data_IF_099568052215
#
_entry.id   IF_099568052215
#
_cell.length_a   1.000
_cell.length_b   1.000
_cell.length_c   1.000
_cell.angle_alpha   90.00
_cell.angle_beta   90.00
_cell.angle_gamma   90.00
#
_symmetry.space_group_name_H-M   'P 1'
#
loop_
_entity.id
_entity.type
_entity.pdbx_description
1 polymer ?
#
# COMPACT_ATOMS: atom_id res chain seq x y z
N UNK A 1 6.75 12.15 -14.35
CA UNK A 1 6.44 10.24 -14.85
C UNK A 1 6.64 9.60 -12.87
N UNK A 2 6.01 8.96 -12.49
CA UNK A 2 6.36 8.46 -10.98
C UNK A 2 5.80 6.77 -10.98
N UNK A 3 6.26 6.10 -9.84
CA UNK A 3 6.18 5.31 -9.62
C UNK A 3 5.22 4.69 -8.39
N UNK A 4 4.12 3.66 -8.78
CA UNK A 4 3.18 3.58 -7.85
C UNK A 4 3.86 2.27 -7.04
N UNK A 5 3.65 2.62 -5.85
CA UNK A 5 4.21 1.73 -4.81
C UNK A 5 3.86 1.12 -3.81
N UNK A 6 3.12 -0.01 -3.74
CA UNK A 6 2.66 -0.87 -2.83
C UNK A 6 3.97 -1.52 -1.88
N UNK A 7 3.00 -1.86 -0.78
CA UNK A 7 3.24 -2.36 0.41
C UNK A 7 2.73 -3.11 1.22
N UNK A 8 3.64 -3.81 1.98
CA UNK A 8 2.67 -4.86 2.84
C UNK A 8 2.60 -4.14 4.26
N UNK A 9 1.29 -4.14 5.01
CA UNK A 9 0.98 -3.34 6.19
C UNK A 9 1.36 -4.33 7.23
N UNK A 10 2.35 -5.51 7.69
CA UNK A 10 3.06 -6.07 7.91
C UNK A 10 2.13 -7.50 8.58
N UNK A 11 2.73 -8.24 9.20
CA UNK A 11 2.37 -9.05 10.18
C UNK A 11 1.95 -10.18 11.03
N UNK A 12 1.87 -8.71 12.16
CA UNK A 12 2.31 -8.96 13.42
C UNK A 12 0.66 -8.85 14.25
N UNK A 13 -0.54 -9.08 13.84
CA UNK A 13 -1.55 -9.22 13.88
C UNK A 13 -2.49 -8.91 15.08
N UNK A 14 -2.42 -9.57 16.02
CA UNK A 14 -3.04 -9.17 16.81
C UNK A 14 -2.34 -9.36 18.44
N UNK A 15 -1.09 -9.59 18.25
CA UNK A 15 0.10 -9.13 19.14
C UNK A 15 0.39 -8.24 19.52
N UNK A 16 1.59 -7.40 20.40
CA UNK A 16 1.87 -6.08 20.69
C UNK A 16 1.96 -5.09 20.22
N UNK A 17 2.72 -5.05 19.12
CA UNK A 17 2.89 -4.26 18.08
C UNK A 17 2.08 -4.06 16.38
N UNK A 18 0.61 -4.25 16.02
CA UNK A 18 -0.30 -4.43 15.16
C UNK A 18 -0.06 -3.25 14.08
N UNK A 19 0.05 -2.14 14.74
CA UNK A 19 -0.17 -0.94 14.07
C UNK A 19 0.96 -0.79 12.90
N UNK A 20 -0.09 -0.70 12.24
CA UNK A 20 1.19 -0.48 10.60
C UNK A 20 1.60 0.51 10.29
N UNK A 21 1.13 2.14 11.34
CA UNK A 21 1.95 3.21 11.35
C UNK A 21 3.18 2.69 12.07
N UNK A 22 3.16 1.75 12.70
CA UNK A 22 4.94 1.51 13.23
C UNK A 22 6.01 0.81 12.47
N UNK A 23 5.48 0.73 11.10
CA UNK A 23 6.49 -0.60 10.41
C UNK A 23 6.38 0.90 9.01
N UNK A 24 8.51 0.30 8.82
CA UNK A 24 8.56 0.80 7.50
C UNK A 24 8.52 -0.74 6.69
N UNK A 25 8.49 -0.45 5.17
CA UNK A 25 7.92 1.08 4.63
C UNK A 25 6.65 1.34 4.58
N UNK A 26 5.55 0.72 5.44
CA UNK A 26 4.13 0.95 5.82
C UNK A 26 4.12 2.05 6.13
N UNK A 27 4.37 2.88 7.08
CA UNK A 27 3.94 4.17 6.93
C UNK A 27 3.64 5.45 6.50
N UNK A 28 4.71 5.04 4.71
CA UNK A 28 4.88 6.59 4.16
C UNK A 28 3.30 6.45 3.57
N UNK A 29 3.45 7.58 3.89
CA UNK A 29 2.40 8.11 2.75
C UNK A 29 2.19 8.59 1.42
N UNK A 30 2.85 8.22 0.74
CA UNK A 30 3.00 8.21 -0.84
C UNK A 30 3.56 6.37 -1.42
N UNK A 31 3.40 5.44 -0.05
CA UNK A 31 2.97 4.21 -0.91
C UNK A 31 1.45 3.89 -0.91
N UNK A 32 0.90 2.61 -1.28
CA UNK A 32 -0.36 2.27 -0.64
C UNK A 32 -0.15 1.20 -0.04
N UNK A 33 -0.87 1.29 0.96
CA UNK A 33 -0.48 0.12 2.18
C UNK A 33 -1.35 -0.95 2.30
N UNK A 34 -1.43 -2.22 2.08
CA UNK A 34 -1.97 -2.82 2.29
C UNK A 34 -2.49 -3.99 2.82
N UNK A 35 -3.91 -3.89 3.72
CA UNK A 35 -3.98 -4.84 4.74
C UNK A 35 -4.49 -6.34 3.82
N UNK A 36 -4.45 -7.78 4.57
CA UNK A 36 -4.23 -8.86 4.21
C UNK A 36 -6.29 -9.15 5.06
N UNK A 37 -7.17 -9.72 4.25
CA UNK A 37 -8.66 -10.46 4.56
C UNK A 37 -7.97 -11.95 4.36
N UNK A 38 -9.17 -12.42 4.66
CA UNK A 38 -9.68 -14.05 4.26
C UNK A 38 -11.14 -14.21 3.58
N UNK A 39 -11.08 -15.17 3.33
CA UNK A 39 -12.49 -15.87 1.93
C UNK A 39 -14.13 -14.99 2.89
N UNK A 40 -13.78 -14.91 4.18
CA UNK A 40 -15.38 -14.33 4.60
C UNK A 40 -15.04 -13.12 5.06
N UNK A 41 -14.21 -12.12 3.87
CA UNK A 41 -14.51 -10.83 4.38
C UNK A 41 -14.08 -10.08 5.70
N UNK A 42 -13.54 -10.86 6.46
CA UNK A 42 -12.52 -10.41 7.74
C UNK A 42 -10.69 -10.28 7.53
N UNK A 43 -10.54 -9.34 8.48
CA UNK A 43 -9.51 -9.01 8.22
C UNK A 43 -8.34 -10.42 8.80
N UNK A 44 -7.28 -10.93 8.25
CA UNK A 44 -6.77 -12.03 8.84
C UNK A 44 -6.09 -11.64 9.81
N UNK A 45 -6.14 -12.71 10.74
CA UNK A 45 -6.00 -12.48 12.15
C UNK A 45 -4.22 -12.28 12.31
N UNK A 46 -3.47 -12.42 11.06
CA UNK A 46 -2.13 -11.78 10.92
C UNK A 46 -1.44 -10.84 10.31
N UNK A 47 -3.11 -10.35 9.87
CA UNK A 47 -2.55 -8.76 9.59
C UNK A 47 -2.41 -7.37 10.47
N UNK A 48 -1.30 -6.74 10.20
CA UNK A 48 -1.28 -5.04 10.99
C UNK A 48 -3.02 -4.73 10.64
N UNK A 49 -2.96 -3.83 11.12
CA UNK A 49 -4.13 -2.85 11.43
C UNK A 49 -3.93 -0.99 11.60
N UNK A 50 -4.89 -0.25 11.66
CA UNK A 50 -4.63 1.29 11.74
C UNK A 50 -4.71 2.08 10.54
N UNK A 51 -4.44 3.42 10.97
CA UNK A 51 -4.79 4.79 9.84
C UNK A 51 -3.65 4.24 8.80
N UNK A 52 -2.57 4.05 8.76
CA UNK A 52 -1.71 4.07 7.62
C UNK A 52 -2.06 2.95 6.65
N UNK A 53 -3.13 1.98 6.86
CA UNK A 53 -3.74 0.87 5.33
C UNK A 53 -4.66 1.76 4.82
N UNK A 54 -4.21 1.85 3.47
CA UNK A 54 -5.40 2.49 2.31
C UNK A 54 -6.17 1.67 1.83
N UNK A 55 -5.96 0.45 1.95
CA UNK A 55 -6.87 -0.38 1.30
C UNK A 55 -6.73 -1.89 1.45
N UNK A 56 -7.55 -3.14 1.84
CA UNK A 56 -7.52 -4.89 1.90
C UNK A 56 -7.47 -5.16 0.92
N UNK A 57 -7.13 -6.46 0.59
CA UNK A 57 -7.00 -7.56 -0.40
C UNK A 57 -6.58 -8.57 0.03
N UNK A 58 -7.10 -9.82 -1.26
CA UNK A 58 -6.97 -10.89 -1.05
C UNK A 58 -5.68 -11.66 0.13
N UNK A 59 -5.27 -12.40 1.47
CA UNK A 59 -3.92 -12.37 1.38
C UNK A 59 -3.74 -13.55 2.62
N UNK A 60 -5.18 -14.43 3.08
CA UNK A 60 -4.98 -15.27 3.48
C UNK A 60 -5.23 -16.92 2.83
N UNK A 61 -4.58 -17.55 2.65
CA UNK A 61 -4.66 -19.15 1.89
C UNK A 61 -5.22 -18.20 0.47
N UNK A 62 -3.45 -17.96 0.01
CA UNK A 62 -3.70 -17.68 -1.31
C UNK A 62 -3.02 -17.84 -2.09
N UNK A 63 -3.60 -19.18 -2.73
CA UNK A 63 -2.51 -19.92 -4.43
C UNK A 63 -2.00 -19.05 -5.18
N UNK A 64 -0.53 -19.79 -4.90
CA UNK A 64 0.39 -19.02 -6.45
C UNK A 64 1.39 -19.99 -6.75
N UNK A 65 1.98 -19.61 -8.28
CA UNK A 65 3.37 -20.01 -8.33
C UNK A 65 3.95 -20.83 -7.01
N UNK A 66 4.77 -21.97 -7.36
CA UNK A 66 5.64 -22.66 -6.17
C UNK A 66 6.79 -22.54 -7.25
N UNK A 67 8.08 -23.00 -6.36
CA UNK A 67 9.59 -23.05 -7.27
C UNK A 67 9.94 -24.73 -7.45
N UNK A 68 8.46 -25.32 -6.91
CA UNK A 68 9.12 -27.06 -7.30
C UNK A 68 9.40 -27.31 -8.53
N UNK A 69 8.49 -26.89 -9.72
CA UNK A 69 8.63 -27.20 -11.23
C UNK A 69 8.05 -25.63 -11.87
N UNK A 70 7.95 -25.77 -13.17
CA UNK A 70 7.31 -24.72 -13.71
C UNK A 70 5.68 -24.70 -13.93
N UNK A 71 4.92 -26.02 -13.14
CA UNK A 71 3.63 -26.20 -13.16
C UNK A 71 3.11 -26.11 -11.52
N UNK A 72 4.04 -25.87 -10.93
CA UNK A 72 4.02 -25.83 -9.47
C UNK A 72 2.83 -24.86 -8.42
N UNK A 73 2.14 -24.97 -7.78
CA UNK A 73 1.59 -24.40 -7.23
C UNK A 73 1.85 -24.41 -5.19
N UNK A 74 1.88 -23.45 -4.90
CA UNK A 74 1.69 -23.50 -3.87
C UNK A 74 0.52 -22.00 -2.82
N UNK A 75 0.37 -22.68 -1.68
CA UNK A 75 -0.77 -21.98 -0.94
C UNK A 75 -0.10 -21.30 0.18
N UNK A 76 -0.30 -19.75 0.61
CA UNK A 76 0.64 -19.16 1.03
C UNK A 76 -0.19 -18.04 1.54
N UNK A 77 0.02 -16.96 2.70
CA UNK A 77 -0.73 -16.22 3.51
C UNK A 77 0.28 -15.59 4.34
N UNK A 78 -0.33 -13.74 3.87
CA UNK A 78 0.41 -12.95 4.13
C UNK A 78 -0.07 -11.63 3.60
N UNK A 79 -0.12 -9.98 4.10
CA UNK A 79 0.23 -8.99 3.20
C UNK A 79 0.97 -8.58 2.00
N UNK A 80 2.01 -9.95 2.40
CA UNK A 80 2.40 -10.08 1.66
C UNK A 80 2.10 -10.57 0.18
N UNK A 81 0.83 -11.61 0.16
CA UNK A 81 -0.11 -11.87 -0.56
C UNK A 81 -1.24 -11.01 -1.02
N UNK A 82 -1.40 -10.43 -0.40
CA UNK A 82 -2.86 -9.32 -0.45
C UNK A 82 -1.72 -7.71 -1.57
N UNK A 83 -0.82 -7.58 -1.04
CA UNK A 83 -0.08 -6.61 -2.25
C UNK A 83 0.28 -6.89 -3.68
N UNK A 84 0.34 -7.89 -4.12
CA UNK A 84 0.48 -8.20 -5.73
C UNK A 84 -0.87 -8.04 -6.10
N UNK A 85 -2.03 -8.53 -5.53
CA UNK A 85 -3.39 -8.32 -5.86
C UNK A 85 -3.62 -6.57 -6.35
N UNK A 86 -3.44 -5.51 -4.90
CA UNK A 86 -3.29 -4.40 -5.48
C UNK A 86 -2.30 -4.02 -6.57
N UNK A 87 -1.15 -4.53 -6.70
CA UNK A 87 -0.17 -4.27 -7.40
C UNK A 87 -0.77 -4.22 -9.08
N UNK A 88 -2.12 -5.86 -9.60
CA UNK A 88 -2.16 -5.82 -10.26
C UNK A 88 -3.56 -4.88 -10.47
N UNK A 89 -4.11 -4.28 -9.89
CA UNK A 89 -5.18 -3.44 -10.00
C UNK A 89 -4.45 -2.15 -10.40
N UNK A 90 -3.46 -1.71 -9.87
CA UNK A 90 -3.08 -0.48 -9.92
C UNK A 90 -2.18 -0.42 -11.41
N UNK A 91 -2.02 -1.82 -12.17
CA UNK A 91 -1.52 -1.93 -13.56
C UNK A 91 -2.70 -1.93 -14.10
N UNK A 92 -3.80 -2.56 -13.81
CA UNK A 92 -4.94 -2.53 -14.76
C UNK A 92 -5.28 -0.96 -14.71
N UNK A 93 -5.49 -0.25 -13.65
CA UNK A 93 -6.43 1.63 -14.14
C UNK A 93 -5.13 2.28 -14.66
N UNK A 94 -3.62 2.17 -14.66
CA UNK A 94 -2.43 2.67 -15.53
C UNK A 94 -2.84 2.38 -17.04
N UNK A 95 -2.82 0.80 -17.31
CA UNK A 95 -3.67 0.50 -18.24
C UNK A 95 -4.93 1.06 -19.68
N UNK A 96 -5.51 1.33 -18.62
CA UNK A 96 -6.74 1.96 -18.93
C UNK A 96 -6.64 3.26 -19.73
N UNK A 97 -5.40 4.46 -18.33
CA UNK A 97 -5.02 5.45 -18.81
C UNK A 97 -3.47 5.83 -18.56
N UNK A 98 -2.50 5.79 -19.12
CA UNK A 98 -1.14 5.29 -19.05
C UNK A 98 -0.75 6.94 -18.68
N UNK A 99 -1.42 8.18 -18.73
CA UNK A 99 -1.09 9.37 -18.38
C UNK A 99 -1.18 9.66 -16.66
N UNK A 100 -2.15 8.75 -16.27
CA UNK A 100 -2.37 8.78 -14.63
C UNK A 100 -0.97 9.23 -13.66
N UNK A 101 -0.85 9.55 -13.21
CA UNK A 101 -0.50 9.88 -11.95
C UNK A 101 -0.14 8.59 -10.71
N UNK A 102 0.84 8.43 -10.33
CA UNK A 102 0.36 7.41 -8.81
C UNK A 102 -0.64 7.71 -8.06
N UNK A 103 -0.46 8.99 -8.11
CA UNK A 103 -2.31 9.96 -6.81
C UNK A 103 -2.70 9.34 -7.77
N UNK A 104 -3.13 9.76 -9.58
CA UNK A 104 -4.49 9.28 -9.38
C UNK A 104 -4.48 7.65 -9.98
N UNK A 105 -3.71 6.77 -9.79
CA UNK A 105 -3.93 5.88 -10.03
C UNK A 105 -3.81 5.14 -8.12
N UNK A 106 -4.06 5.87 -7.48
CA UNK A 106 -4.09 5.55 -6.12
C UNK A 106 -5.46 6.11 -5.91
N UNK A 107 -6.42 7.16 -6.11
CA UNK A 107 -7.32 7.81 -5.97
C UNK A 107 -8.38 7.14 -6.92
N UNK A 108 -8.41 6.76 -8.07
CA UNK A 108 -9.11 5.79 -9.09
C UNK A 108 -9.33 4.31 -8.50
N UNK A 109 -8.05 3.85 -7.22
CA UNK A 109 -8.16 2.45 -6.60
C UNK A 109 -9.17 2.66 -5.60
N UNK A 110 -8.98 3.68 -4.51
CA UNK A 110 -10.07 4.27 -3.88
C UNK A 110 -11.51 4.11 -4.23
N UNK A 111 -11.40 4.91 -5.18
CA UNK A 111 -13.02 5.36 -5.81
C UNK A 111 -13.57 4.19 -5.80
N UNK A 112 -12.65 3.18 -6.61
CA UNK A 112 -13.18 1.78 -7.04
C UNK A 112 -13.52 0.81 -6.26
N UNK A 113 -13.01 0.93 -4.78
CA UNK A 113 -12.93 0.24 -3.73
C UNK A 113 -14.54 -0.28 -3.22
N UNK A 114 -14.30 -1.87 -2.41
CA UNK A 114 -15.78 -1.79 -2.49
C UNK A 114 -16.39 -1.01 -0.42
N UNK A 115 -16.98 -0.34 -0.02
CA UNK A 115 -16.86 0.20 1.12
C UNK A 115 -17.29 -1.05 2.20
N UNK A 116 -16.98 -0.51 3.68
CA UNK A 116 -18.29 -1.15 4.69
C UNK A 116 -18.50 -2.41 4.46
N UNK A 117 -17.55 -3.54 3.86
CA UNK A 117 -18.06 -5.10 3.97
C UNK A 117 -17.48 -5.77 4.83
N UNK A 118 -15.84 -4.82 5.27
CA UNK A 118 -15.16 -5.92 6.03
C UNK A 118 -15.47 -6.33 7.52
N UNK A 119 -14.78 -6.90 8.05
CA UNK A 119 -14.98 -7.57 9.54
C UNK A 119 -13.65 -7.31 9.94
N UNK A 120 -13.41 -7.12 11.00
CA UNK A 120 -12.12 -6.88 12.17
C UNK A 120 -11.48 -5.98 11.56
N UNK A 121 -11.98 -4.73 11.37
CA UNK A 121 -11.09 -3.37 10.95
C UNK A 121 -11.26 -2.20 11.57
N UNK A 122 -12.10 -2.65 12.56
CA UNK A 122 -11.85 -1.03 13.41
C UNK A 122 -10.89 -0.21 13.62
N UNK A 123 -10.77 1.30 13.47
CA UNK A 123 -9.72 2.00 13.55
C UNK A 123 -8.93 1.80 11.83
N UNK A 124 -9.07 1.66 11.05
CA UNK A 124 -8.43 0.99 9.82
C UNK A 124 -9.77 1.27 8.74
N UNK A 125 -9.37 1.66 7.65
CA UNK A 125 -10.11 2.39 6.46
C UNK A 125 -10.81 0.76 5.95
N UNK A 126 -12.39 0.50 5.88
CA UNK A 126 -12.72 -0.12 5.45
C UNK A 126 -13.27 -0.47 3.77
N UNK A 127 -12.17 -0.34 3.45
CA UNK A 127 -12.23 -0.75 1.92
C UNK A 127 -11.23 -1.54 1.16
N UNK A 128 -12.55 -2.57 0.69
CA UNK A 128 -12.07 -3.85 0.06
C UNK A 128 -11.57 -3.49 -1.77
N UNK A 129 -10.49 -3.62 -2.16
CA UNK A 129 -10.07 -3.85 -3.50
C UNK A 129 -11.43 -4.62 -4.89
N UNK A 130 -11.38 -3.45 -5.60
CA UNK A 130 -12.37 -3.49 -6.43
C UNK A 130 -11.90 -3.50 -8.03
N UNK A 131 -11.86 -4.68 -8.77
CA UNK A 131 -11.03 -4.04 -10.32
C UNK A 131 -11.89 -4.33 -11.33
N UNK A 132 -13.48 -4.33 -11.20
CA UNK A 132 -14.48 -3.86 -12.06
C UNK A 132 -14.72 -2.61 -11.66
N UNK A 133 -15.86 -2.11 -12.74
CA UNK A 133 -16.08 -0.79 -12.66
C UNK A 133 -17.41 -1.08 -11.50
N UNK A 134 -17.25 -0.11 -10.73
CA UNK A 134 -18.31 0.05 -9.39
C UNK A 134 -19.59 0.15 -10.40
N UNK A 135 -20.60 -0.28 -10.11
CA UNK A 135 -22.27 -0.10 -10.18
C UNK A 135 -21.86 1.56 -9.96
N UNK A 136 -22.99 1.86 -10.84
CA UNK A 136 -23.37 3.39 -10.57
C UNK A 136 -23.85 3.57 -9.43
N UNK A 137 -22.76 3.93 -7.80
CA UNK A 137 -23.86 4.52 -6.63
C UNK A 137 -24.74 5.30 -6.95
N UNK A 138 -25.75 4.97 -6.17
CA UNK A 138 -26.65 6.08 -6.13
C UNK A 138 -26.14 7.35 -5.11
N UNK A 139 -26.71 8.57 -5.70
CA UNK A 139 -25.91 9.66 -4.88
C UNK A 139 -25.89 9.35 -3.57
N UNK A 140 -25.00 9.71 -2.11
CA UNK A 140 -24.60 9.96 -1.20
C UNK A 140 -26.56 10.45 -0.41
N UNK A 141 -26.73 9.35 0.26
CA UNK A 141 -28.07 9.90 0.95
C UNK A 141 -27.56 10.98 1.49
N UNK A 142 -28.20 12.55 1.43
CA UNK A 142 -27.91 13.28 2.37
C UNK A 142 -28.14 13.77 3.32
N UNK A 143 -27.03 13.72 3.97
CA UNK A 143 -26.61 13.65 5.76
C UNK A 143 -28.09 14.26 6.21
N UNK A 144 -28.53 14.03 7.57
CA UNK A 144 -29.80 14.69 7.89
C UNK A 144 -29.04 16.10 8.65
N UNK A 145 -30.02 17.55 7.62
CA UNK A 145 -29.34 18.79 8.11
C UNK A 145 -28.81 18.68 9.70
N UNK A 146 -27.36 19.17 9.36
CA UNK A 146 -26.38 19.49 10.65
C UNK A 146 -27.60 20.43 11.70
N UNK A 147 -27.80 20.53 12.81
CA UNK A 147 -28.99 21.09 14.08
C UNK A 147 -27.71 22.59 14.07
N UNK A 148 -27.93 23.85 13.14
CA UNK A 148 -27.48 25.12 13.39
C UNK A 148 -26.35 25.07 14.50
N UNK A 149 -24.77 25.66 14.26
CA UNK A 149 -24.01 25.90 15.57
C UNK A 149 -24.61 26.86 16.48
N UNK A 150 -24.63 27.15 17.67
CA UNK A 150 -24.88 27.80 18.47
C UNK A 150 -23.83 29.10 18.07
N UNK A 151 -24.35 30.46 18.21
CA UNK A 151 -23.80 31.25 17.48
C UNK A 151 -21.95 31.26 18.62
N UNK A 152 -20.72 31.78 17.97
CA UNK A 152 -19.98 31.87 18.48
C UNK A 152 -19.40 33.20 18.98
N UNK A 153 -19.07 33.66 20.35
CA UNK A 153 -18.82 34.47 20.83
C UNK A 153 -17.51 35.09 19.86
N UNK A 154 -17.14 36.08 20.20
CA UNK A 154 -15.54 36.76 19.50
C UNK A 154 -14.15 36.00 19.96
N UNK A 155 -13.57 35.51 18.86
CA UNK A 155 -12.17 35.29 19.64
C UNK A 155 -11.36 36.17 20.28
N UNK A 156 -10.90 36.38 20.96
CA UNK A 156 -9.74 36.74 22.02
C UNK A 156 -8.36 36.66 20.65
N UNK A 157 -7.33 37.35 19.38
CA UNK A 157 -5.96 37.48 19.24
C UNK A 157 -5.16 36.48 20.06
N UNK A 158 -5.11 35.26 19.55
CA UNK A 158 -3.35 34.51 20.49
C UNK A 158 -2.51 35.23 19.72
N UNK A 159 -1.11 35.31 20.12
CA UNK A 159 0.25 35.93 19.81
C UNK A 159 0.73 34.81 18.27
N UNK A 160 1.32 35.09 17.75
CA UNK A 160 1.59 34.10 16.42
C UNK A 160 2.98 33.52 17.32
N UNK A 161 3.08 32.23 17.04
CA UNK A 161 3.80 31.68 17.10
C UNK A 161 4.91 31.40 16.08
N UNK A 162 6.20 31.20 16.29
CA UNK A 162 6.37 31.23 15.09
C UNK A 162 7.32 29.52 14.65
N UNK A 163 7.30 29.51 13.12
CA UNK A 163 7.57 28.32 12.49
C UNK A 163 8.42 27.16 13.24
N UNK A 164 8.85 26.53 13.56
CA UNK A 164 10.16 25.25 14.11
C UNK A 164 10.48 25.34 12.40
N UNK A 165 12.57 25.36 12.84
CA UNK A 165 13.25 25.21 11.61
C UNK A 165 12.97 24.28 11.27
N UNK A 166 12.78 24.32 10.09
CA UNK A 166 12.71 22.58 8.83
C UNK A 166 14.50 22.43 9.36
N UNK A 167 14.60 21.17 9.81
CA UNK A 167 15.81 19.89 10.10
C UNK A 167 15.65 19.44 8.74
N UNK A 168 16.58 19.29 7.97
CA UNK A 168 17.16 19.27 5.96
C UNK A 168 17.42 17.56 7.26
N UNK A 169 17.25 16.73 6.50
CA UNK A 169 17.66 15.58 6.85
C UNK A 169 17.73 14.81 5.41
N UNK A 170 18.62 15.27 4.33
CA UNK A 170 18.69 15.15 3.36
C UNK A 170 19.14 13.03 2.82
N UNK A 171 18.24 12.48 3.37
CA UNK A 171 18.83 10.52 2.51
C UNK A 171 17.69 10.90 1.33
N UNK A 172 18.57 11.62 0.08
CA UNK A 172 18.55 11.66 -0.92
C UNK A 172 19.60 11.19 -1.89
N UNK A 173 19.41 10.49 -2.87
CA UNK A 173 20.53 8.90 -3.39
C UNK A 173 21.63 9.91 -4.06
N UNK A 174 21.96 11.34 -4.00
CA UNK A 174 22.91 11.86 -4.99
C UNK A 174 23.85 12.59 -3.56
N UNK A 175 23.91 12.54 -2.33
CA UNK A 175 24.91 13.36 -1.71
C UNK A 175 25.98 12.36 -0.95
N UNK A 176 27.16 12.66 -1.45
CA UNK A 176 28.72 11.71 -0.98
C UNK A 176 29.04 12.56 0.07
N UNK A 177 28.30 12.81 1.07
CA UNK A 177 29.21 12.10 2.45
C UNK A 177 28.74 12.36 3.48
N UNK A 178 29.27 10.94 4.18
CA UNK A 178 28.80 9.98 5.02
C UNK A 178 29.20 10.13 6.29
N UNK A 179 28.33 10.82 7.26
CA UNK A 179 28.54 10.51 8.89
C UNK A 179 27.40 10.16 9.36
N UNK A 180 27.55 8.33 9.66
CA UNK A 180 26.72 7.83 10.30
C UNK A 180 25.72 6.86 10.83
N UNK A 181 25.45 5.65 10.76
CA UNK A 181 24.71 4.57 10.56
C UNK A 181 23.51 4.62 8.92
N UNK A 182 23.79 4.54 7.93
CA UNK A 182 22.99 3.57 7.17
C UNK A 182 23.54 2.80 6.77
N UNK A 183 23.88 1.46 7.00
CA UNK A 183 24.35 0.09 7.82
C UNK A 183 23.19 -0.93 6.73
N UNK A 184 23.18 -1.12 5.70
CA UNK A 184 22.97 -2.29 5.11
C UNK A 184 22.08 -2.76 3.68
N UNK A 185 22.28 -1.42 2.90
CA UNK A 185 22.27 -2.46 1.39
C UNK A 185 23.67 -1.93 0.63
N UNK A 186 24.14 -2.67 -0.33
CA UNK A 186 25.04 -2.32 -1.31
C UNK A 186 24.22 -2.47 -2.28
N UNK A 187 24.27 -1.41 -3.09
CA UNK A 187 24.06 -1.35 -4.55
C UNK A 187 25.08 -1.97 -5.34
N UNK A 188 25.06 -3.41 -6.66
CA UNK A 188 25.92 -3.39 -7.31
C UNK A 188 25.79 -2.68 -8.44
N UNK A 189 26.20 -0.79 -8.22
CA UNK A 189 26.47 -0.30 -8.94
C UNK A 189 26.40 -0.41 -10.91
N UNK A 190 25.33 -0.54 -11.60
CA UNK A 190 25.50 -0.75 -12.74
C UNK A 190 23.64 -0.77 -13.77
N UNK A 191 22.51 -1.37 -13.03
CA UNK A 191 21.35 -1.40 -13.68
C UNK A 191 21.25 -0.28 -14.24
N UNK A 192 21.38 -0.05 -15.69
CA UNK A 192 19.87 0.81 -16.46
C UNK A 192 19.47 -0.19 -16.76
N UNK A 193 17.87 0.39 -15.55
CA UNK A 193 16.63 -0.37 -16.13
C UNK A 193 16.04 0.03 -18.08
N UNK A 194 16.08 -1.31 -18.88
CA UNK A 194 16.24 -1.10 -20.19
C UNK A 194 14.65 -2.14 -19.96
N UNK A 195 13.18 -1.67 -20.24
CA UNK A 195 11.93 -1.97 -20.46
C UNK A 195 12.26 -2.95 -21.70
N UNK A 196 12.99 -3.48 -22.27
CA UNK A 196 13.31 -5.00 -23.19
C UNK A 196 13.19 -5.90 -22.00
N UNK A 197 12.78 -6.98 -21.87
CA UNK A 197 12.38 -7.98 -21.43
C UNK A 197 13.70 -8.70 -22.05
N UNK A 198 15.25 -8.71 -21.25
CA UNK A 198 16.44 -9.21 -21.37
C UNK A 198 16.36 -10.29 -20.14
N UNK A 199 16.30 -11.65 -20.58
CA UNK A 199 16.32 -12.74 -19.74
C UNK A 199 17.50 -12.54 -19.12
N UNK A 200 17.66 -13.83 -17.45
CA UNK A 200 18.50 -13.64 -16.99
C UNK A 200 18.28 -14.03 -15.43
N UNK A 201 18.76 -14.70 -14.78
CA UNK A 201 18.79 -15.31 -13.39
C UNK A 201 18.55 -14.21 -12.22
N UNK A 202 18.15 -14.34 -11.16
CA UNK A 202 17.99 -12.83 -10.24
C UNK A 202 19.05 -13.58 -9.31
N UNK A 203 19.43 -12.82 -8.37
CA UNK A 203 20.73 -13.14 -7.93
C UNK A 203 20.65 -13.46 -6.16
N UNK A 204 19.27 -13.48 -5.84
CA UNK A 204 18.50 -14.12 -4.56
C UNK A 204 18.29 -15.18 -4.65
N UNK A 205 18.84 -16.04 -3.29
CA UNK A 205 18.07 -17.44 -2.90
C UNK A 205 16.94 -17.05 -2.59
N UNK A 206 16.06 -18.20 -3.28
CA UNK A 206 14.32 -18.51 -3.13
C UNK A 206 13.55 -18.05 -3.72
N UNK A 207 13.76 -16.86 -4.70
CA UNK A 207 12.73 -16.06 -5.25
C UNK A 207 13.00 -16.18 -6.79
N UNK A 208 12.29 -16.56 -7.84
CA UNK A 208 11.57 -16.31 -9.34
C UNK A 208 12.66 -18.07 -9.56
N UNK A 209 11.78 -17.92 -11.29
CA UNK A 209 11.82 -19.72 -11.38
C UNK A 209 13.20 -19.01 -12.20
N UNK A 210 13.71 -20.30 -11.72
CA UNK A 210 15.56 -21.13 -12.31
C UNK A 210 15.43 -20.80 -13.82
N UNK A 211 14.57 -20.45 -14.56
CA UNK A 211 14.26 -19.71 -15.85
C UNK A 211 13.24 -19.27 -16.51
N UNK A 212 13.10 -18.13 -17.53
CA UNK A 212 12.27 -17.48 -18.00
C UNK A 212 12.07 -18.17 -19.05
N UNK A 213 10.86 -19.08 -19.25
CA UNK A 213 10.93 -19.12 -20.23
C UNK A 213 10.14 -18.22 -21.40
N UNK A 214 10.77 -18.39 -22.97
CA UNK A 214 10.02 -17.86 -24.05
C UNK A 214 8.32 -18.06 -24.38
#
# INVERSE_FOLDING_TARGET
GGVTVVVAAGNEGDTDAPDSCKYSPAFVPKAITVGSIDWTDRRSYFSNHGSCIDIFAPGSSVKSAGIRSDTATVWWSGTSMACPHVAGAAALILGEDKTRTPIDVHAVMIQRATPDTLQGVSGTPNLLLFTGTPPATPPPTPSPPTPAPPTPSPPTPAPATPSPPVDVLTCSFEERNFGGSCYMWSNSGGDKFDWTRKSGPTSSKNTGPSKAMH
#
